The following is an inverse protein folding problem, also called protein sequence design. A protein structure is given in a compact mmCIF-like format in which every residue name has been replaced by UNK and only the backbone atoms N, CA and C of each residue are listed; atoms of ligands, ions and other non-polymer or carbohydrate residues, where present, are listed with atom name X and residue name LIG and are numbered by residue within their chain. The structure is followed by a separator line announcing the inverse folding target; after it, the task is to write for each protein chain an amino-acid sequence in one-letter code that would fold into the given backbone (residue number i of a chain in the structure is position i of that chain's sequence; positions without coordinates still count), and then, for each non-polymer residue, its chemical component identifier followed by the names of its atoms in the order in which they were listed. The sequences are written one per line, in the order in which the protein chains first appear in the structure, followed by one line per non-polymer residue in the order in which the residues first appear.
data_IF_846455780946
#
_entry.id   IF_846455780946
#
_cell.length_a   1.000
_cell.length_b   1.000
_cell.length_c   1.000
_cell.angle_alpha   90.00
_cell.angle_beta   90.00
_cell.angle_gamma   90.00
#
_symmetry.space_group_name_H-M   'P 1'
#
loop_
_entity.id
_entity.type
_entity.pdbx_description
1 polymer ?
#
# COMPACT_ATOMS: atom_id res chain seq x y z
N UNK A 1 13.89 -47.12 18.67
CA UNK A 1 14.87 -45.06 18.19
C UNK A 1 13.98 -44.36 17.59
N UNK A 2 13.87 -43.32 18.31
CA UNK A 2 12.95 -42.21 17.39
C UNK A 2 13.69 -41.00 17.34
N UNK A 3 13.82 -40.93 16.06
CA UNK A 3 14.53 -39.24 15.83
C UNK A 3 13.51 -38.24 15.42
N UNK A 4 13.50 -37.47 16.70
CA UNK A 4 12.59 -36.39 16.65
C UNK A 4 13.80 -35.15 16.07
N UNK A 5 14.10 -35.11 15.04
CA UNK A 5 14.21 -33.69 14.58
C UNK A 5 13.62 -32.73 14.34
N UNK A 6 13.42 -32.03 15.61
CA UNK A 6 12.56 -30.68 15.74
C UNK A 6 13.42 -29.84 15.22
N UNK A 7 13.62 -29.39 13.69
CA UNK A 7 13.80 -28.05 12.99
C UNK A 7 13.86 -26.51 13.67
N UNK A 8 14.79 -26.66 14.40
CA UNK A 8 14.86 -25.11 15.35
C UNK A 8 14.50 -24.18 14.62
N UNK A 9 13.99 -22.92 15.24
CA UNK A 9 13.39 -21.83 13.89
C UNK A 9 14.69 -20.97 13.88
N UNK A 10 16.28 -21.06 14.49
CA UNK A 10 17.10 -20.32 14.58
C UNK A 10 17.78 -20.18 13.41
N UNK A 11 17.11 -21.51 11.95
CA UNK A 11 17.75 -21.37 10.61
C UNK A 11 17.19 -20.38 9.67
N UNK A 12 16.26 -19.90 9.83
CA UNK A 12 15.70 -18.54 9.28
C UNK A 12 16.48 -17.33 8.84
N UNK A 13 16.94 -17.21 7.81
CA UNK A 13 17.81 -16.46 7.18
C UNK A 13 16.73 -15.21 7.76
N UNK A 14 17.05 -14.54 8.49
CA UNK A 14 16.22 -13.03 8.37
C UNK A 14 16.27 -12.32 7.14
N UNK A 15 15.28 -11.99 6.18
CA UNK A 15 15.28 -11.29 5.50
C UNK A 15 15.95 -10.02 5.54
N UNK A 16 17.49 -10.22 4.82
CA UNK A 16 18.38 -8.92 4.87
C UNK A 16 17.90 -7.73 4.25
N UNK A 17 17.75 -7.18 5.01
CA UNK A 17 17.33 -5.65 3.94
C UNK A 17 18.95 -4.82 3.48
N UNK A 18 18.64 -4.78 2.03
CA UNK A 18 20.17 -4.25 1.27
C UNK A 18 19.69 -2.93 0.56
N UNK A 19 20.19 -2.00 0.06
CA UNK A 19 20.06 -0.73 -0.79
C UNK A 19 18.84 0.34 -0.74
N UNK A 20 19.12 0.95 0.49
CA UNK A 20 17.84 1.80 0.54
C UNK A 20 17.89 2.95 -0.56
N UNK A 21 16.94 3.12 -1.32
CA UNK A 21 17.17 3.87 -2.21
C UNK A 21 15.93 5.41 -2.49
N UNK A 22 16.48 6.49 -2.10
CA UNK A 22 15.11 7.35 -2.14
C UNK A 22 15.17 7.87 -3.70
N UNK A 23 13.62 8.15 -3.94
CA UNK A 23 13.29 7.61 -5.49
C UNK A 23 12.76 9.13 -5.88
N UNK A 24 11.62 9.62 -4.42
CA UNK A 24 11.38 11.14 -4.84
C UNK A 24 11.21 11.59 -3.59
N UNK A 25 12.00 12.73 -3.44
CA UNK A 25 12.00 14.06 -2.35
C UNK A 25 11.60 15.20 -2.53
N UNK A 26 10.44 15.60 -1.79
CA UNK A 26 9.68 16.99 -2.15
C UNK A 26 10.25 18.12 -1.75
N UNK A 27 11.19 17.84 -1.29
CA UNK A 27 12.70 18.87 -0.88
C UNK A 27 13.85 19.44 -2.08
N UNK A 28 14.20 18.14 -2.64
CA UNK A 28 15.04 18.04 -3.75
C UNK A 28 14.02 18.94 -4.90
N UNK A 29 14.82 19.96 -5.29
CA UNK A 29 14.44 20.86 -6.68
C UNK A 29 14.76 19.79 -7.44
N UNK A 30 15.59 18.42 -7.59
CA UNK A 30 15.91 17.96 -8.64
C UNK A 30 15.16 17.10 -9.51
N UNK A 31 13.88 16.50 -8.38
CA UNK A 31 13.15 15.55 -8.45
C UNK A 31 11.78 16.19 -9.24
N UNK A 32 12.11 17.49 -9.34
CA UNK A 32 11.34 18.58 -9.89
C UNK A 32 9.45 18.54 -9.95
N UNK A 33 9.77 18.09 -8.40
CA UNK A 33 8.30 17.85 -7.77
C UNK A 33 7.53 19.61 -7.65
N UNK A 34 8.39 20.45 -7.61
CA UNK A 34 7.81 22.04 -7.13
C UNK A 34 7.18 21.94 -5.96
N UNK A 35 7.75 21.06 -4.86
CA UNK A 35 7.15 21.14 -3.76
C UNK A 35 5.82 20.65 -3.66
N UNK A 36 5.53 19.71 -4.48
CA UNK A 36 4.17 18.84 -4.43
C UNK A 36 4.88 17.44 -3.47
N UNK A 37 3.97 16.98 -2.91
CA UNK A 37 4.03 15.15 -2.42
C UNK A 37 3.91 14.41 -3.10
N UNK A 38 4.52 13.26 -2.72
CA UNK A 38 4.23 12.13 -3.57
C UNK A 38 4.42 11.23 -2.60
N UNK A 39 3.36 10.10 -2.46
CA UNK A 39 3.62 9.25 -1.21
C UNK A 39 2.47 7.69 -2.10
N UNK A 40 2.43 6.91 -1.28
CA UNK A 40 1.08 6.08 -1.07
C UNK A 40 1.40 4.97 -2.64
N UNK A 41 2.46 4.83 -2.86
CA UNK A 41 2.93 3.92 -4.14
C UNK A 41 2.52 3.02 -4.34
N UNK A 42 1.72 2.51 -5.59
CA UNK A 42 1.20 1.54 -5.74
C UNK A 42 1.85 1.01 -7.02
N UNK A 43 2.74 -0.02 -7.32
CA UNK A 43 3.83 -0.54 -8.33
C UNK A 43 2.89 -1.70 -9.23
N UNK A 44 2.96 -1.46 -10.50
CA UNK A 44 2.38 -2.60 -11.02
C UNK A 44 2.99 -2.82 -12.42
N UNK A 45 2.60 -3.84 -13.61
CA UNK A 45 3.43 -4.07 -14.66
C UNK A 45 1.66 -4.34 -15.14
N UNK A 46 1.73 -3.16 -16.61
CA UNK A 46 0.80 -2.65 -17.23
C UNK A 46 1.31 -2.72 -18.72
N UNK A 47 1.12 -3.89 -19.91
CA UNK A 47 1.71 -3.73 -21.23
C UNK A 47 3.07 -3.52 -21.34
N UNK A 48 3.81 -4.54 -20.35
CA UNK A 48 5.67 -5.02 -20.63
C UNK A 48 5.76 -3.74 -19.61
N UNK A 49 5.27 -2.78 -19.12
CA UNK A 49 5.85 -1.17 -18.85
C UNK A 49 5.13 -1.23 -17.07
N UNK A 50 6.56 -0.81 -16.44
CA UNK A 50 6.26 -0.69 -15.33
C UNK A 50 5.58 0.60 -14.49
N UNK A 51 4.50 0.80 -14.01
CA UNK A 51 4.44 1.65 -13.84
C UNK A 51 3.79 2.13 -12.22
N UNK A 52 4.12 3.21 -11.46
CA UNK A 52 3.58 3.31 -10.04
C UNK A 52 2.67 4.78 -10.01
N UNK A 53 1.78 4.41 -9.29
CA UNK A 53 0.07 5.22 -8.89
C UNK A 53 0.89 5.68 -7.62
N UNK A 54 0.63 7.16 -7.02
CA UNK A 54 1.11 7.95 -6.14
C UNK A 54 0.01 8.90 -5.74
N UNK A 55 -0.43 8.45 -4.44
CA UNK A 55 -1.42 10.04 -4.07
C UNK A 55 -0.12 11.24 -3.58
N UNK A 56 -0.56 12.37 -3.79
CA UNK A 56 -0.10 13.51 -3.49
C UNK A 56 -0.83 14.48 -3.71
N UNK A 57 -0.09 15.95 -3.68
CA UNK A 57 -0.54 17.04 -4.06
C UNK A 57 0.36 18.33 -4.29
N UNK A 58 0.03 18.31 -5.97
CA UNK A 58 0.77 19.30 -7.24
C UNK A 58 0.50 20.59 -6.44
N UNK A 59 1.21 21.48 -6.58
CA UNK A 59 1.66 22.41 -6.21
C UNK A 59 0.31 23.85 -6.87
N UNK A 60 -0.58 24.41 -5.91
CA UNK A 60 -1.68 24.86 -6.59
C UNK A 60 -3.36 24.06 -6.86
N UNK A 61 -2.81 22.91 -6.96
CA UNK A 61 -3.99 21.95 -7.47
C UNK A 61 -5.10 22.40 -5.94
N UNK A 62 -4.92 22.24 -4.73
CA UNK A 62 -5.83 22.82 -3.91
C UNK A 62 -6.53 21.54 -3.08
N UNK A 63 -6.09 19.90 -3.85
CA UNK A 63 -6.45 18.60 -3.06
C UNK A 63 -5.43 18.00 -3.32
N UNK A 64 -5.60 16.33 -2.87
CA UNK A 64 -4.83 14.98 -2.90
C UNK A 64 -5.00 14.51 -3.83
N UNK A 65 -4.32 14.14 -5.00
CA UNK A 65 -5.11 13.54 -5.87
C UNK A 65 -3.79 12.01 -6.16
N UNK A 66 -4.48 11.50 -7.45
CA UNK A 66 -3.65 10.09 -8.03
C UNK A 66 -2.68 10.48 -9.23
N UNK A 67 -1.29 10.44 -9.06
CA UNK A 67 -0.78 10.72 -9.94
C UNK A 67 0.06 9.64 -10.50
N UNK A 68 0.96 9.43 -11.38
CA UNK A 68 1.73 8.28 -12.05
C UNK A 68 3.21 8.37 -12.40
N UNK A 69 3.91 7.93 -12.38
CA UNK A 69 5.18 7.65 -12.67
C UNK A 69 5.47 6.31 -13.31
N UNK A 70 6.33 6.27 -14.24
CA UNK A 70 6.76 4.54 -15.35
C UNK A 70 8.37 4.57 -15.48
N UNK A 71 8.85 3.30 -15.57
CA UNK A 71 9.68 3.27 -16.49
C UNK A 71 9.75 3.07 -17.64
N UNK A 72 10.75 2.96 -18.30
CA UNK A 72 10.86 3.08 -19.92
C UNK A 72 10.33 1.36 -20.53
N UNK A 73 9.45 1.51 -21.43
CA UNK A 73 8.76 0.58 -21.63
C UNK A 73 9.79 -1.26 -21.71
N UNK A 74 9.91 -2.04 -21.07
CA UNK A 74 10.82 -3.24 -21.37
C UNK A 74 11.55 -3.36 -20.44
N UNK A 75 11.55 -2.17 -20.03
CA UNK A 75 12.89 -1.83 -19.00
C UNK A 75 12.35 -3.04 -17.19
N UNK A 76 13.51 -3.41 -16.97
CA UNK A 76 13.28 -4.51 -16.03
C UNK A 76 12.50 -3.40 -14.45
N UNK A 77 12.07 -4.49 -13.62
CA UNK A 77 11.26 -3.77 -12.48
C UNK A 77 13.16 -2.96 -11.53
N UNK A 78 12.89 -1.54 -11.08
CA UNK A 78 14.29 -0.80 -10.96
C UNK A 78 13.61 0.18 -9.40
N UNK A 79 14.64 0.00 -8.67
CA UNK A 79 14.61 1.26 -7.36
C UNK A 79 14.76 2.84 -8.61
N UNK A 80 15.36 2.95 -9.59
CA UNK A 80 15.54 4.16 -10.11
C UNK A 80 14.92 4.00 -11.45
N UNK A 81 15.13 5.12 -12.54
CA UNK A 81 14.89 5.63 -13.31
C UNK A 81 13.40 5.93 -13.94
N UNK A 82 12.76 6.12 -12.83
CA UNK A 82 10.90 6.82 -12.70
C UNK A 82 10.97 7.83 -13.35
N UNK A 83 9.78 7.81 -13.65
CA UNK A 83 9.62 9.06 -14.87
C UNK A 83 8.06 9.25 -14.56
N UNK A 84 7.99 10.90 -13.95
CA UNK A 84 6.52 11.68 -13.33
C UNK A 84 5.85 11.64 -14.52
N UNK A 85 4.67 11.41 -15.05
CA UNK A 85 3.62 12.07 -15.88
C UNK A 85 3.56 13.16 -15.51
N UNK A 86 3.55 14.03 -16.80
CA UNK A 86 3.40 15.43 -16.70
C UNK A 86 2.83 15.95 -17.82
N UNK A 87 1.65 16.66 -17.85
CA UNK A 87 0.83 17.46 -18.80
C UNK A 87 1.98 18.51 -19.81
N UNK A 88 1.52 18.93 -21.15
CA UNK A 88 2.39 19.75 -21.95
C UNK A 88 3.16 20.93 -21.81
N UNK A 89 2.90 21.65 -20.30
CA UNK A 89 4.04 22.84 -19.54
C UNK A 89 4.47 22.00 -18.98
N UNK A 90 4.52 20.85 -18.57
CA UNK A 90 5.75 20.22 -17.46
C UNK A 90 5.13 20.16 -16.31
N UNK A 91 3.89 20.43 -15.81
CA UNK A 91 3.35 20.28 -14.84
C UNK A 91 2.69 18.67 -14.18
N UNK A 92 2.76 18.33 -13.03
CA UNK A 92 1.71 17.05 -13.03
C UNK A 92 0.71 17.23 -13.01
N UNK A 93 0.24 16.37 -13.47
CA UNK A 93 -1.03 16.18 -13.77
C UNK A 93 -1.54 14.78 -13.19
N UNK A 94 -2.90 14.64 -12.81
CA UNK A 94 -3.83 13.88 -12.18
C UNK A 94 -3.72 12.90 -13.10
N UNK A 95 -4.24 11.45 -13.06
CA UNK A 95 -4.22 10.41 -13.74
C UNK A 95 -5.82 10.26 -13.96
N UNK A 96 -6.84 10.77 -14.11
CA UNK A 96 -8.02 10.82 -13.89
C UNK A 96 -8.56 12.48 -13.29
N UNK A 97 -9.68 12.97 -13.99
CA UNK A 97 -10.15 14.28 -13.61
C UNK A 97 -10.92 13.89 -12.65
N UNK A 98 -10.99 14.88 -11.76
CA UNK A 98 -11.72 15.41 -10.06
C UNK A 98 -13.27 16.18 -10.75
N UNK A 99 -14.14 15.63 -9.79
CA UNK A 99 -15.38 16.36 -9.32
C UNK A 99 -15.18 16.65 -8.14
N UNK A 100 -14.88 18.31 -8.10
CA UNK A 100 -14.22 18.81 -6.84
C UNK A 100 -16.04 18.97 -5.94
N UNK A 101 -16.95 18.50 -6.57
CA UNK A 101 -18.50 18.92 -5.79
C UNK A 101 -18.70 17.40 -5.41
N UNK A 102 -17.90 16.15 -5.50
CA UNK A 102 -18.56 14.96 -5.23
C UNK A 102 -18.51 15.20 -3.55
N UNK A 103 -19.50 14.60 -3.33
CA UNK A 103 -19.74 14.24 -1.88
C UNK A 103 -19.12 13.08 -0.70
N UNK A 104 -18.00 12.72 -0.88
CA UNK A 104 -17.33 11.89 -0.82
C UNK A 104 -15.93 11.83 -0.60
N UNK A 105 -15.20 12.26 -1.95
CA UNK A 105 -13.92 12.49 -1.78
C UNK A 105 -13.44 14.10 -2.63
N UNK A 106 -14.55 14.88 -2.74
CA UNK A 106 -14.63 16.11 -3.58
C UNK A 106 -13.03 17.02 -2.86
N UNK A 107 -13.11 17.58 -1.91
CA UNK A 107 -12.21 18.22 -1.30
C UNK A 107 -11.02 17.91 -0.79
N UNK A 108 -11.20 16.49 0.52
CA UNK A 108 -9.97 15.95 0.72
C UNK A 108 -9.49 15.03 -0.05
N UNK A 109 -9.51 14.64 -1.01
CA UNK A 109 -8.69 13.99 -1.72
C UNK A 109 -8.58 12.56 -1.91
N UNK A 110 -7.79 12.29 -2.65
CA UNK A 110 -7.78 10.79 -3.13
C UNK A 110 -6.16 10.43 -2.48
N UNK A 111 -6.41 9.24 -1.88
CA UNK A 111 -4.96 8.82 -1.33
C UNK A 111 -5.11 6.89 -1.42
N UNK A 112 -3.87 6.94 -0.70
CA UNK A 112 -3.44 5.40 -0.58
C UNK A 112 -4.05 4.97 -2.32
N UNK A 113 -3.66 4.93 -3.47
CA UNK A 113 -4.02 4.16 -5.00
C UNK A 113 -3.95 1.73 -4.53
N UNK A 114 -4.16 1.76 -4.91
CA UNK A 114 -3.91 0.32 -4.68
C UNK A 114 -4.72 -0.32 -6.67
N UNK A 115 -3.68 -0.66 -7.17
CA UNK A 115 -3.64 -1.34 -8.72
C UNK A 115 -4.06 -2.85 -8.40
N UNK A 116 -5.55 -3.50 -9.24
CA UNK A 116 -5.43 -4.22 -9.51
C UNK A 116 -6.57 -4.51 -10.77
N UNK A 117 -6.06 -5.84 -11.15
CA UNK A 117 -6.91 -6.32 -12.17
C UNK A 117 -7.94 -7.46 -11.77
N UNK A 118 -9.41 -7.65 -11.90
CA UNK A 118 -10.00 -8.80 -12.14
C UNK A 118 -11.29 -8.67 -13.02
N UNK A 119 -12.06 -10.10 -12.71
CA UNK A 119 -12.91 -10.08 -13.71
C UNK A 119 -14.31 -9.59 -13.05
N UNK A 120 -15.10 -8.70 -13.91
CA UNK A 120 -15.82 -7.87 -13.83
C UNK A 120 -17.44 -9.14 -13.85
N UNK A 121 -18.44 -9.86 -13.62
CA UNK A 121 -19.50 -10.55 -13.79
C UNK A 121 -20.63 -10.03 -14.47
N UNK A 122 -20.70 -8.60 -13.78
CA UNK A 122 -21.76 -7.75 -14.34
C UNK A 122 -21.41 -7.02 -15.75
N UNK A 123 -20.11 -6.78 -15.90
CA UNK A 123 -19.92 -6.26 -17.72
C UNK A 123 -19.48 -8.08 -18.10
N UNK A 124 -18.94 -9.26 -17.96
CA UNK A 124 -18.68 -10.24 -18.16
C UNK A 124 -17.03 -9.68 -19.10
N UNK A 125 -16.30 -9.58 -18.58
CA UNK A 125 -15.14 -8.57 -19.07
C UNK A 125 -13.75 -8.74 -17.73
N UNK A 126 -12.86 -8.54 -18.05
CA UNK A 126 -11.63 -8.00 -17.17
C UNK A 126 -12.16 -6.72 -16.97
N UNK A 127 -11.48 -5.95 -15.35
CA UNK A 127 -11.89 -4.74 -15.41
C UNK A 127 -10.64 -4.45 -14.54
N UNK A 128 -9.97 -3.54 -14.69
CA UNK A 128 -8.47 -2.83 -14.50
C UNK A 128 -8.98 -1.52 -13.45
N UNK A 129 -8.55 -1.08 -12.53
CA UNK A 129 -8.66 -0.79 -11.40
C UNK A 129 -7.94 0.16 -10.28
N UNK A 130 -8.09 1.43 -10.33
CA UNK A 130 -7.06 1.75 -9.37
C UNK A 130 -8.19 2.51 -7.97
N UNK A 131 -7.99 1.31 -7.19
CA UNK A 131 -8.74 1.64 -5.90
C UNK A 131 -8.31 2.96 -5.10
N UNK A 132 -8.75 3.55 -4.00
CA UNK A 132 -8.32 4.82 -3.14
C UNK A 132 -9.20 5.31 -2.19
N UNK A 133 -8.31 5.80 -1.13
CA UNK A 133 -9.25 6.30 0.10
C UNK A 133 -9.87 7.59 -0.13
N UNK A 134 -11.08 8.06 -0.80
CA UNK A 134 -11.33 9.38 -0.96
C UNK A 134 -12.20 10.39 0.75
N UNK A 135 -11.80 11.22 0.74
CA UNK A 135 -12.11 12.17 1.63
C UNK A 135 -12.99 13.34 1.13
N UNK A 136 -14.14 13.44 1.81
CA UNK A 136 -14.97 14.18 1.73
C UNK A 136 -14.82 15.71 1.52
N UNK A 137 -14.50 16.68 2.99
CA UNK A 137 -13.95 17.84 3.45
C UNK A 137 -12.30 18.02 3.50
N UNK A 138 -11.72 17.07 4.33
CA UNK A 138 -10.09 17.64 4.35
C UNK A 138 -8.96 16.27 4.62
N UNK A 139 -7.59 16.29 4.41
CA UNK A 139 -7.11 15.08 4.54
C UNK A 139 -7.00 14.16 6.01
N UNK A 140 -8.23 14.13 6.93
CA UNK A 140 -7.58 13.93 7.74
C UNK A 140 -9.33 12.31 7.94
N UNK A 141 -10.09 12.75 6.92
CA UNK A 141 -10.78 11.61 6.72
C UNK A 141 -12.56 12.28 7.44
N UNK A 142 -13.15 11.63 8.12
CA UNK A 142 -13.86 10.17 7.16
C UNK A 142 -13.16 10.04 6.10
N UNK A 143 -12.74 8.95 5.98
CA UNK A 143 -12.62 8.34 4.63
C UNK A 143 -13.33 7.43 4.10
N UNK A 144 -13.78 6.85 2.81
CA UNK A 144 -14.39 5.94 1.94
C UNK A 144 -13.25 5.66 0.96
N UNK A 145 -13.99 3.82 0.58
CA UNK A 145 -13.13 3.80 -0.77
C UNK A 145 -13.73 3.85 -1.96
N UNK A 146 -13.25 4.45 -2.90
CA UNK A 146 -13.84 4.23 -4.35
C UNK A 146 -12.57 3.76 -5.55
N UNK A 147 -12.95 3.80 -6.81
CA UNK A 147 -12.04 3.73 -7.64
C UNK A 147 -12.23 3.92 -8.90
N UNK A 148 -10.87 4.57 -9.90
CA UNK A 148 -10.84 4.75 -10.80
C UNK A 148 -11.17 3.29 -12.08
N UNK A 149 -11.67 3.62 -12.89
CA UNK A 149 -11.48 2.32 -14.07
C UNK A 149 -10.99 3.23 -15.14
N UNK A 150 -9.91 1.74 -15.45
CA UNK A 150 -9.71 1.82 -16.76
C UNK A 150 -10.52 1.30 -18.31
N UNK A 151 -10.69 2.23 -19.14
CA UNK A 151 -11.62 2.36 -20.36
C UNK A 151 -10.85 2.02 -21.41
N UNK A 152 -9.56 1.34 -21.46
CA UNK A 152 -9.21 0.86 -22.53
C UNK A 152 -8.20 2.04 -23.31
N UNK A 153 -8.43 3.26 -22.73
CA UNK A 153 -7.35 4.60 -23.38
C UNK A 153 -6.83 5.43 -22.05
N UNK A 154 -8.01 5.77 -21.12
CA UNK A 154 -7.44 6.51 -19.79
C UNK A 154 -8.52 5.94 -18.40
N UNK A 155 -7.88 6.60 -17.50
CA UNK A 155 -8.36 6.03 -16.11
C UNK A 155 -9.54 7.06 -16.17
N UNK A 156 -11.08 6.21 -15.38
CA UNK A 156 -12.29 6.93 -15.63
C UNK A 156 -12.87 7.00 -13.85
N UNK A 157 -12.87 8.02 -13.68
CA UNK A 157 -13.53 8.24 -12.32
C UNK A 157 -14.84 7.59 -12.05
N UNK A 158 -15.36 7.03 -11.53
CA UNK A 158 -16.44 6.68 -11.03
C UNK A 158 -17.52 7.38 -9.98
N UNK A 159 -18.54 7.44 -10.07
CA UNK A 159 -19.37 8.38 -9.34
C UNK A 159 -19.59 7.45 -8.06
N UNK A 160 -19.66 6.59 -7.76
CA UNK A 160 -19.72 5.79 -6.97
C UNK A 160 -18.98 5.53 -5.77
N UNK A 161 -19.14 5.11 -4.74
CA UNK A 161 -18.51 4.52 -3.77
C UNK A 161 -18.27 2.84 -3.95
N UNK A 162 -17.27 2.00 -3.93
CA UNK A 162 -16.66 0.79 -3.85
C UNK A 162 -16.96 0.06 -2.29
N UNK A 163 -16.70 1.37 -1.41
CA UNK A 163 -16.38 0.32 -0.25
C UNK A 163 -16.73 1.58 1.15
N UNK A 164 -17.53 1.71 2.21
CA UNK A 164 -17.94 2.80 3.26
C UNK A 164 -17.56 1.63 4.16
N UNK A 165 -18.05 2.23 5.68
CA UNK A 165 -17.98 1.54 6.68
C UNK A 165 -19.43 1.84 7.43
N UNK A 166 -19.41 0.43 7.94
CA UNK A 166 -20.76 0.34 7.98
C UNK A 166 -21.30 -0.90 9.81
N UNK A 167 -19.89 -1.24 9.99
CA UNK A 167 -19.61 -1.48 11.56
C UNK A 167 -19.03 -0.35 12.24
N UNK A 168 -19.97 -0.88 13.50
CA UNK A 168 -19.19 0.06 14.66
C UNK A 168 -17.78 0.07 14.65
N UNK A 169 -17.14 -1.17 14.91
CA UNK A 169 -15.58 -1.04 15.05
C UNK A 169 -14.93 -0.45 13.98
N UNK A 170 -15.55 0.25 12.59
CA UNK A 170 -14.99 0.95 11.92
C UNK A 170 -14.94 2.30 11.98
N UNK A 171 -15.51 2.78 12.60
CA UNK A 171 -15.65 4.34 13.30
C UNK A 171 -16.17 5.32 12.43
N UNK A 172 -16.70 4.70 11.34
CA UNK A 172 -17.15 5.45 10.42
C UNK A 172 -15.92 6.17 9.26
N UNK A 173 -14.68 5.42 9.39
CA UNK A 173 -13.78 5.65 8.23
C UNK A 173 -12.70 4.46 7.57
N UNK A 174 -12.58 4.03 6.54
CA UNK A 174 -11.98 2.68 6.43
C UNK A 174 -11.02 3.73 4.83
N UNK A 175 -9.90 3.10 5.15
CA UNK A 175 -8.85 3.67 4.27
C UNK A 175 -7.57 2.73 3.87
N UNK A 176 -6.69 2.85 3.38
CA UNK A 176 -5.59 2.15 2.95
C UNK A 176 -5.71 0.52 2.39
N UNK A 177 -6.58 0.62 1.03
CA UNK A 177 -7.28 -0.38 0.69
C UNK A 177 -5.87 -0.88 -0.22
N UNK A 178 -5.45 -2.61 0.06
CA UNK A 178 -4.55 -3.66 -0.78
C UNK A 178 -6.00 -4.50 -1.42
N UNK A 179 -5.69 -4.35 -2.86
CA UNK A 179 -6.82 -5.64 -3.40
C UNK A 179 -5.96 -6.82 -3.84
N UNK A 180 -6.29 -7.96 -3.84
CA UNK A 180 -5.69 -8.98 -4.94
C UNK A 180 -7.18 -9.29 -5.36
N UNK A 181 -6.89 -9.77 -6.75
CA UNK A 181 -8.02 -10.49 -7.93
C UNK A 181 -7.42 -11.83 -7.47
N UNK A 182 -8.13 -12.80 -6.91
CA UNK A 182 -7.69 -14.46 -6.39
C UNK A 182 -8.97 -15.46 -6.58
N UNK A 183 -9.20 -16.29 -6.93
CA UNK A 183 -10.28 -17.73 -6.73
C UNK A 183 -11.37 -16.75 -7.28
N UNK A 184 -11.23 -16.20 -8.33
CA UNK A 184 -12.99 -15.62 -9.13
C UNK A 184 -13.39 -14.53 -8.02
N UNK A 185 -12.20 -13.81 -6.92
CA UNK A 185 -12.67 -12.44 -6.37
C UNK A 185 -12.37 -11.82 -6.09
N UNK A 186 -12.68 -10.80 -5.73
CA UNK A 186 -12.01 -9.41 -5.67
C UNK A 186 -11.73 -9.14 -3.96
N UNK A 187 -10.46 -9.33 -3.29
CA UNK A 187 -10.14 -9.51 -1.76
C UNK A 187 -9.18 -7.86 -1.89
N UNK A 188 -9.91 -7.66 -0.75
CA UNK A 188 -9.74 -6.25 0.00
C UNK A 188 -9.15 -6.45 1.51
N UNK A 189 -8.05 -5.96 1.53
CA UNK A 189 -7.69 -5.59 3.08
C UNK A 189 -7.76 -3.81 3.61
N UNK A 190 -8.02 -3.55 4.43
CA UNK A 190 -8.30 -2.29 4.28
C UNK A 190 -7.70 -1.85 5.90
N UNK A 191 -7.75 -0.78 6.40
CA UNK A 191 -7.53 0.17 7.75
C UNK A 191 -8.81 0.74 7.78
N UNK A 192 -9.34 0.39 9.41
CA UNK A 192 -10.68 1.40 9.65
C UNK A 192 -10.18 1.77 10.85
N UNK A 193 -10.73 3.16 11.14
CA UNK A 193 -10.92 3.82 12.88
C UNK A 193 -9.89 4.93 12.28
N UNK A 194 -9.21 5.92 12.99
CA UNK A 194 -8.38 7.01 13.06
C UNK A 194 -7.78 7.39 13.55
N UNK A 195 -6.90 7.51 12.89
CA UNK A 195 -4.85 8.08 13.41
C UNK A 195 -4.80 8.52 14.49
N UNK A 196 -5.96 9.44 14.42
CA UNK A 196 -6.14 11.03 15.39
C UNK A 196 -6.35 9.81 16.98
N UNK A 197 -7.47 8.82 16.62
CA UNK A 197 -7.70 8.43 18.06
C UNK A 197 -6.83 7.16 18.54
N UNK A 198 -5.66 6.99 17.87
CA UNK A 198 -4.34 6.03 17.75
C UNK A 198 -5.32 4.60 17.97
N UNK A 199 -6.18 4.67 17.12
CA UNK A 199 -7.25 3.16 16.71
C UNK A 199 -7.21 3.20 15.19
N UNK A 200 -6.25 1.66 14.94
CA UNK A 200 -5.91 1.56 13.60
C UNK A 200 -6.50 0.04 13.54
N UNK A 201 -7.45 -0.42 12.92
CA UNK A 201 -8.39 -2.17 12.97
C UNK A 201 -8.07 -1.96 11.44
N UNK A 202 -7.53 -3.31 11.18
CA UNK A 202 -7.47 -4.09 9.75
C UNK A 202 -8.50 -5.03 9.84
N UNK A 203 -9.39 -4.64 8.33
CA UNK A 203 -10.75 -5.47 7.82
C UNK A 203 -10.21 -6.32 6.86
N UNK A 204 -11.09 -7.39 6.45
CA UNK A 204 -11.09 -7.88 5.34
C UNK A 204 -12.55 -7.96 4.45
N UNK A 205 -12.16 -8.23 3.61
CA UNK A 205 -14.11 -7.95 2.48
C UNK A 205 -13.08 -9.06 1.29
N UNK A 206 -14.74 -9.46 0.87
CA UNK A 206 -14.41 -9.90 -0.48
C UNK A 206 -15.78 -9.42 -1.44
N UNK A 207 -15.75 -9.55 -2.43
CA UNK A 207 -16.90 -9.24 -3.46
C UNK A 207 -16.50 -9.64 -4.96
N UNK A 208 -17.55 -9.82 -5.83
CA UNK A 208 -17.78 -10.84 -6.90
C UNK A 208 -17.42 -10.08 -8.15
N UNK A 209 -17.58 -8.88 -7.83
CA UNK A 209 -17.55 -7.39 -8.68
C UNK A 209 -16.75 -7.00 -8.80
N UNK A 210 -15.96 -6.68 -7.29
CA UNK A 210 -14.96 -5.32 -6.64
C UNK A 210 -15.66 -4.20 -6.42
N UNK A 211 -17.59 -3.66 -6.75
CA UNK A 211 -17.09 -2.69 -6.54
C UNK A 211 -18.75 -2.79 -5.39
N UNK A 212 -19.61 -3.78 -5.76
CA UNK A 212 -20.67 -3.84 -4.81
C UNK A 212 -20.35 -5.12 -4.13
N UNK A 213 -21.27 -5.42 -3.08
CA UNK A 213 -22.01 -7.02 -2.64
C UNK A 213 -20.62 -6.90 -1.87
N UNK A 214 -19.73 -6.23 -1.14
CA UNK A 214 -18.88 -6.26 -0.16
C UNK A 214 -18.90 -6.93 1.18
N UNK A 215 -18.62 -8.76 1.37
CA UNK A 215 -19.06 -9.48 2.90
C UNK A 215 -18.19 -8.97 3.67
N UNK A 216 -18.25 -8.74 4.61
CA UNK A 216 -17.34 -8.67 5.62
C UNK A 216 -17.00 -9.84 6.46
N UNK A 217 -15.68 -10.12 6.71
CA UNK A 217 -14.80 -11.31 7.21
C UNK A 217 -14.71 -10.85 8.82
N UNK A 218 -14.47 -11.17 9.51
CA UNK A 218 -14.22 -10.41 11.33
C UNK A 218 -13.11 -9.69 11.27
N UNK A 219 -12.85 -8.51 11.88
CA UNK A 219 -11.55 -7.68 12.02
C UNK A 219 -10.36 -8.65 11.96
N UNK A 220 -9.46 -8.04 11.03
CA UNK A 220 -8.43 -9.09 10.12
C UNK A 220 -6.84 -9.18 11.71
N UNK A 221 -7.02 -7.65 11.85
CA UNK A 221 -5.90 -7.75 12.81
C UNK A 221 -6.20 -6.22 13.57
N UNK A 222 -6.35 -6.85 15.44
CA UNK A 222 -7.03 -5.18 16.34
C UNK A 222 -6.36 -4.36 16.44
N UNK A 223 -6.40 -3.13 17.07
CA UNK A 223 -5.93 -2.05 17.19
C UNK A 223 -4.31 -2.33 17.83
N UNK A 224 -4.27 -3.25 18.90
CA UNK A 224 -2.75 -3.29 19.50
C UNK A 224 -1.76 -3.54 18.83
N UNK A 225 -2.35 -4.17 17.49
CA UNK A 225 -1.18 -4.17 16.64
C UNK A 225 -0.39 -3.65 16.22
N UNK A 226 -0.82 -2.25 16.04
CA UNK A 226 -0.33 -1.02 16.13
C UNK A 226 0.02 -1.13 14.13
N UNK A 227 -0.72 -2.36 13.61
CA UNK A 227 -0.21 -2.01 11.84
C UNK A 227 -1.08 -1.33 10.73
N UNK A 228 0.03 -0.73 10.06
CA UNK A 228 -0.97 0.05 9.15
C UNK A 228 -0.48 -0.45 7.72
N UNK A 229 -1.19 -0.75 6.75
CA UNK A 229 -1.21 -1.02 5.43
C UNK A 229 -0.89 -2.06 5.13
N UNK A 230 -1.47 -3.27 5.49
CA UNK A 230 -1.06 -4.56 4.72
C UNK A 230 -1.04 -5.32 3.08
N UNK A 231 0.45 -5.04 2.51
CA UNK A 231 -0.15 -5.19 1.19
C UNK A 231 0.43 -6.73 1.02
N UNK A 232 -0.80 -7.44 0.04
CA UNK A 232 -0.62 -8.92 0.24
C UNK A 232 0.10 -9.12 -1.56
N UNK A 233 0.61 -10.12 -1.71
CA UNK A 233 1.41 -10.58 -3.38
C UNK A 233 1.51 -12.11 -3.06
N UNK A 234 0.39 -13.01 -4.13
CA UNK A 234 1.13 -14.33 -4.79
C UNK A 234 2.36 -14.76 -4.90
N UNK A 235 3.08 -15.66 -4.05
CA UNK A 235 4.14 -15.96 -4.96
C UNK A 235 4.24 -17.75 -4.52
N UNK A 236 4.37 -18.06 -5.81
CA UNK A 236 3.75 -19.56 -5.84
C UNK A 236 2.77 -20.36 -5.40
N UNK A 237 2.51 -20.86 -4.53
CA UNK A 237 1.26 -21.27 -4.00
C UNK A 237 0.95 -21.06 -2.74
N UNK A 238 1.99 -19.54 -2.31
CA UNK A 238 1.41 -19.14 -1.35
C UNK A 238 1.65 -17.80 -1.37
N UNK A 239 1.19 -16.97 -0.33
CA UNK A 239 1.33 -15.18 -0.61
C UNK A 239 2.47 -14.17 0.79
N UNK A 240 2.64 -13.85 0.39
CA UNK A 240 3.41 -12.71 1.10
C UNK A 240 3.21 -11.53 1.09
N UNK A 241 3.14 -10.91 2.21
CA UNK A 241 2.47 -9.77 3.07
C UNK A 241 4.14 -9.27 3.76
N UNK A 242 3.47 -7.89 3.33
CA UNK A 242 4.44 -6.12 3.90
C UNK A 242 3.71 -5.04 4.57
N UNK A 243 3.60 -5.31 5.65
CA UNK A 243 2.94 -3.93 6.77
C UNK A 243 4.07 -3.35 7.12
N UNK A 244 3.42 -2.36 7.65
CA UNK A 244 4.52 -1.13 8.36
C UNK A 244 3.60 -1.45 9.84
N UNK A 245 4.30 -1.32 11.18
CA UNK A 245 4.01 -0.73 12.52
C UNK A 245 4.45 0.43 12.77
N UNK A 246 3.17 1.24 12.58
CA UNK A 246 3.69 3.07 12.50
C UNK A 246 3.51 3.47 14.05
N UNK A 247 4.49 4.71 14.34
CA UNK A 247 4.74 5.45 15.43
C UNK A 247 3.94 6.70 15.17
N UNK A 248 3.30 7.91 15.79
CA UNK A 248 3.37 8.69 15.28
C UNK A 248 3.32 10.00 16.69
N UNK A 249 3.96 9.40 17.59
CA UNK A 249 4.21 9.93 18.91
C UNK A 249 5.53 11.09 18.90
N UNK A 250 6.16 11.26 20.06
CA UNK A 250 7.41 12.61 19.57
C UNK A 250 8.52 11.70 20.65
N UNK A 251 9.59 11.69 20.13
CA UNK A 251 10.88 10.93 20.86
C UNK A 251 11.23 10.11 19.77
N UNK A 252 12.12 8.90 20.94
CA UNK A 252 12.29 7.70 19.80
C UNK A 252 11.05 6.55 19.88
N UNK A 253 11.33 6.30 18.25
CA UNK A 253 10.32 4.98 18.11
C UNK A 253 10.19 4.14 18.65
N UNK A 254 9.33 3.13 19.25
CA UNK A 254 9.25 1.86 19.61
C UNK A 254 10.23 0.97 18.90
N UNK A 255 11.09 -0.43 19.59
CA UNK A 255 11.74 -1.37 18.35
C UNK A 255 10.87 -1.84 17.37
N UNK A 256 9.36 -1.75 17.67
CA UNK A 256 8.52 -2.64 16.69
C UNK A 256 8.24 -2.14 15.46
N UNK A 257 8.33 -0.48 16.08
CA UNK A 257 8.13 0.76 14.44
C UNK A 257 9.16 0.42 13.52
N UNK A 258 8.22 0.12 11.95
CA UNK A 258 9.10 -0.21 11.11
C UNK A 258 8.31 -0.97 10.06
N UNK A 259 9.05 -1.53 9.15
CA UNK A 259 8.56 -2.88 7.88
C UNK A 259 8.61 -4.15 8.46
N UNK A 260 7.35 -4.96 8.32
CA UNK A 260 7.33 -6.25 8.80
C UNK A 260 6.91 -7.22 7.21
N UNK A 261 7.43 -8.72 7.87
CA UNK A 261 6.69 -9.37 6.78
C UNK A 261 6.51 -10.72 7.62
N UNK A 262 5.48 -11.27 6.84
CA UNK A 262 4.65 -12.21 7.13
C UNK A 262 4.29 -12.79 5.83
N UNK A 263 3.93 -14.56 5.82
CA UNK A 263 3.58 -15.66 4.61
C UNK A 263 2.57 -16.31 5.41
N UNK A 264 1.70 -16.74 4.25
CA UNK A 264 0.68 -17.83 4.53
C UNK A 264 0.08 -18.35 3.11
N UNK A 265 -0.38 -19.54 2.97
CA UNK A 265 -0.95 -20.00 2.36
C UNK A 265 -2.14 -20.12 1.49
N UNK A 266 -2.94 -19.60 2.94
CA UNK A 266 -4.31 -18.90 2.28
C UNK A 266 -4.07 -17.59 3.43
N UNK A 267 -4.73 -16.13 2.51
CA UNK A 267 -4.45 -15.19 3.41
C UNK A 267 -5.39 -14.48 3.47
N UNK A 268 -6.46 -15.00 2.86
CA UNK A 268 -8.03 -14.21 3.94
C UNK A 268 -8.13 -14.87 5.12
N UNK A 269 -8.62 -14.24 6.15
CA UNK A 269 -8.97 -14.81 7.60
C UNK A 269 -8.45 -13.83 8.57
N UNK A 270 -8.00 -14.71 9.49
CA UNK A 270 -6.62 -13.60 10.66
C UNK A 270 -5.46 -13.55 10.34
N UNK A 271 -5.06 -12.71 10.98
CA UNK A 271 -3.48 -12.07 11.13
C UNK A 271 -2.97 -13.66 11.40
N UNK A 272 -3.63 -14.02 12.57
CA UNK A 272 -2.99 -15.04 13.36
C UNK A 272 -2.67 -16.49 11.80
N UNK A 273 -3.28 -16.72 11.05
CA UNK A 273 -3.48 -17.65 9.68
C UNK A 273 -2.28 -17.18 9.16
N UNK A 274 -1.53 -16.56 9.23
CA UNK A 274 -0.27 -15.98 8.66
C UNK A 274 1.18 -16.52 9.85
N UNK A 275 1.98 -16.81 9.12
CA UNK A 275 3.34 -16.89 9.98
C UNK A 275 3.39 -15.29 10.73
N UNK A 276 4.25 -15.92 11.82
CA UNK A 276 4.87 -15.25 13.18
C UNK A 276 5.28 -13.77 12.00
N UNK A 277 5.26 -12.78 12.19
CA UNK A 277 5.78 -11.82 11.37
C UNK A 277 7.41 -11.54 11.42
N UNK A 278 8.19 -11.00 10.27
CA UNK A 278 9.67 -10.58 10.57
C UNK A 278 10.25 -9.33 10.43
N UNK A 279 10.39 -8.54 11.42
CA UNK A 279 10.78 -7.65 11.06
C UNK A 279 11.85 -7.16 9.79
N UNK A 280 11.65 -6.36 9.03
CA UNK A 280 12.74 -6.18 7.58
C UNK A 280 13.42 -4.89 7.83
N UNK A 281 12.67 -4.11 8.36
CA UNK A 281 13.17 -2.40 8.64
C UNK A 281 12.93 -1.92 9.91
N UNK A 282 13.62 -1.41 10.76
CA UNK A 282 13.65 -0.51 11.90
C UNK A 282 13.30 0.95 11.76
N UNK A 283 12.48 1.61 12.28
CA UNK A 283 12.65 2.77 12.24
C UNK A 283 13.70 3.24 12.95
N UNK A 284 14.97 4.00 12.13
CA UNK A 284 16.04 5.07 12.36
C UNK A 284 16.18 6.22 11.72
N UNK A 285 16.62 7.49 12.14
CA UNK A 285 17.49 7.99 11.31
C UNK A 285 18.10 7.53 10.26
N UNK A 286 18.10 8.00 8.80
CA UNK A 286 18.41 7.97 8.05
C UNK A 286 18.65 8.92 7.16
N UNK A 287 18.94 10.50 7.62
CA UNK A 287 19.09 11.91 7.11
C UNK A 287 18.26 11.96 6.22
N UNK A 288 17.06 10.79 6.01
CA UNK A 288 16.15 11.78 4.89
C UNK A 288 14.65 11.01 5.19
N UNK A 289 14.53 10.08 6.36
CA UNK A 289 13.35 9.77 6.71
C UNK A 289 13.44 8.69 8.36
N UNK A 290 12.54 9.00 8.91
CA UNK A 290 13.18 8.32 10.59
C UNK A 290 12.04 7.27 10.63
N UNK A 291 10.78 7.23 9.84
CA UNK A 291 10.04 6.24 10.43
C UNK A 291 9.80 5.51 9.07
N UNK A 292 9.46 4.61 8.45
CA UNK A 292 8.98 3.72 6.98
C UNK A 292 8.21 3.46 7.20
N UNK A 293 6.71 3.87 6.56
CA UNK A 293 5.53 3.62 5.98
C UNK A 293 5.84 2.73 4.57
N UNK A 294 5.18 1.32 5.16
CA UNK A 294 4.59 0.66 3.53
C UNK A 294 3.48 1.11 2.55
N UNK A 295 3.96 1.06 1.49
CA UNK A 295 3.09 1.24 0.43
C UNK A 295 2.56 0.13 -0.42
N UNK A 296 3.53 -0.39 -1.00
CA UNK A 296 3.48 -1.50 -2.10
C UNK A 296 5.25 -2.49 -2.36
N UNK A 297 5.11 -3.60 -2.58
CA UNK A 297 6.39 -4.26 -2.97
C UNK A 297 5.84 -5.14 -4.17
N UNK A 298 7.04 -5.55 -5.26
CA UNK A 298 6.73 -6.24 -6.04
C UNK A 298 8.39 -7.24 -5.89
N UNK A 299 7.58 -8.50 -6.22
CA UNK A 299 9.05 -9.21 -6.75
C UNK A 299 10.09 -9.03 -7.99
N UNK A 300 11.36 -9.51 -7.41
CA UNK A 300 12.18 -9.02 -8.44
C UNK A 300 13.03 -10.28 -8.71
N UNK A 301 13.69 -10.57 -10.25
CA UNK A 301 14.58 -11.90 -10.11
C UNK A 301 13.16 -12.77 -11.09
N UNK A 302 14.17 -13.89 -11.05
CA UNK A 302 13.67 -15.02 -11.84
C UNK A 302 12.59 -15.93 -11.02
N UNK A 303 13.32 -16.09 -9.89
CA UNK A 303 12.63 -16.53 -9.00
C UNK A 303 11.91 -16.36 -7.75
N UNK A 304 11.76 -15.17 -7.90
CA UNK A 304 11.03 -14.45 -6.95
C UNK A 304 11.79 -14.13 -5.37
N UNK A 305 12.79 -14.28 -5.72
CA UNK A 305 14.17 -14.58 -4.13
C UNK A 305 14.34 -13.36 -3.33
N UNK A 306 13.91 -12.21 -4.04
CA UNK A 306 14.04 -11.02 -3.58
C UNK A 306 12.76 -10.03 -4.08
N UNK A 307 12.65 -9.20 -3.59
CA UNK A 307 11.49 -7.79 -3.75
C UNK A 307 11.43 -6.56 -3.50
N UNK A 308 11.34 -5.88 -4.24
CA UNK A 308 11.62 -4.37 -4.48
C UNK A 308 10.62 -4.15 -2.99
N UNK A 309 10.53 -3.15 -2.50
CA UNK A 309 9.61 -2.33 -1.21
C UNK A 309 9.24 -1.15 -1.29
N UNK A 310 8.34 -0.66 -1.65
CA UNK A 310 8.41 0.68 -2.32
C UNK A 310 7.51 1.46 -0.70
N UNK A 311 8.23 2.18 -0.18
CA UNK A 311 7.58 2.67 1.03
C UNK A 311 7.78 4.37 0.99
N UNK A 312 6.97 4.62 2.37
CA UNK A 312 7.35 6.42 2.36
C UNK A 312 7.69 6.37 3.56
N UNK A 313 8.88 7.43 3.55
CA UNK A 313 9.58 7.86 4.72
C UNK A 313 9.37 8.82 5.20
N UNK A 314 8.66 8.94 6.79
CA UNK A 314 8.20 10.52 7.22
C UNK A 314 9.36 10.56 8.13
N UNK A 315 9.05 12.08 8.14
CA UNK A 315 10.21 13.23 8.78
C UNK A 315 9.42 13.78 10.29
N UNK A 316 10.38 13.61 11.17
CA UNK A 316 9.29 13.74 12.11
C UNK A 316 9.54 15.57 12.62
N UNK A 317 11.02 16.25 11.93
CA UNK A 317 11.60 17.45 13.08
C UNK A 317 11.30 18.37 11.51
N UNK A 318 10.65 19.65 11.68
CA UNK A 318 10.84 20.54 11.75
C UNK A 318 10.89 21.24 10.37
N UNK A 319 10.44 20.22 9.01
CA UNK A 319 10.47 21.20 7.85
C UNK A 319 8.96 21.42 7.85
N UNK A 320 8.98 22.90 7.10
CA UNK A 320 7.67 23.15 6.97
C UNK A 320 7.31 22.65 5.23
N UNK A 321 6.54 21.43 5.66
CA UNK A 321 5.90 20.95 4.54
C UNK A 321 3.96 21.48 4.52
N UNK A 322 3.25 21.73 3.76
CA UNK A 322 1.66 21.68 3.99
C UNK A 322 1.15 20.97 5.00
N UNK A 323 1.34 19.38 4.88
CA UNK A 323 1.52 18.49 5.71
C UNK A 323 2.10 18.24 7.15
N UNK A 324 1.80 17.68 8.45
CA UNK A 324 2.27 17.86 9.72
C UNK A 324 3.39 16.62 9.66
N UNK A 325 3.61 15.88 8.40
CA UNK A 325 4.21 14.66 8.21
C UNK A 325 4.82 15.21 7.22
N UNK A 326 6.02 15.30 7.11
CA UNK A 326 6.55 15.04 5.20
C UNK A 326 6.96 13.76 5.18
N UNK A 327 6.42 13.01 3.73
CA UNK A 327 6.99 12.40 3.18
C UNK A 327 7.74 12.13 2.41
N UNK A 328 8.72 11.22 2.09
CA UNK A 328 9.88 10.99 1.18
C UNK A 328 9.65 9.72 0.30
N UNK A 329 9.47 9.24 -0.60
CA UNK A 329 9.41 8.04 -1.11
C UNK A 329 10.76 7.32 -1.49
N UNK A 330 10.89 6.35 -1.04
CA UNK A 330 11.72 5.34 -0.94
C UNK A 330 11.43 3.86 -1.59
N UNK A 331 12.73 2.90 -1.85
CA UNK A 331 12.63 1.54 -2.06
C UNK A 331 13.75 1.26 -1.56
N UNK A 332 13.32 -0.01 -1.24
CA UNK A 332 14.32 -0.91 -0.16
C UNK A 332 14.34 -2.61 -0.96
N UNK A 333 15.28 -2.83 -1.53
CA UNK A 333 15.68 -4.07 -1.93
C UNK A 333 15.61 -5.52 -0.67
N UNK A 334 14.79 -6.58 -0.63
CA UNK A 334 14.78 -7.47 0.59
C UNK A 334 14.99 -8.72 -0.26
N UNK A 335 16.03 -9.56 0.57
CA UNK A 335 16.24 -11.34 0.14
C UNK A 335 14.79 -11.61 1.01
N UNK A 336 14.05 -12.77 0.23
CA UNK A 336 12.78 -13.49 0.61
C UNK A 336 13.81 -14.37 1.46
N UNK A 337 13.07 -15.45 2.33
CA UNK A 337 13.28 -16.66 2.55
C UNK A 337 12.71 -17.55 1.37
N UNK A 338 13.64 -18.55 1.13
CA UNK A 338 13.85 -19.35 0.15
C UNK A 338 13.02 -20.78 1.02
N UNK A 339 12.28 -21.57 0.34
CA UNK A 339 11.51 -22.76 0.88
C UNK A 339 10.63 -22.60 1.64
N UNK A 340 9.90 -24.39 2.20
CA UNK A 340 8.82 -24.28 3.15
C UNK A 340 8.94 -24.04 3.92
N UNK A 341 9.35 -23.14 4.88
CA UNK A 341 8.95 -22.77 6.26
C UNK A 341 7.18 -22.51 6.59
N UNK A 342 6.43 -23.35 6.11
CA UNK A 342 5.36 -23.40 7.70
C UNK A 342 5.37 -24.83 8.42
N UNK A 343 5.72 -23.88 9.63
CA UNK A 343 4.52 -24.76 10.58
C UNK A 343 3.59 -24.44 10.40
N UNK A 344 2.90 -25.47 10.27
CA UNK A 344 1.26 -25.54 10.39
C UNK A 344 1.12 -24.96 11.89
N UNK A 345 0.23 -23.96 12.46
CA UNK A 345 0.21 -23.35 13.43
C UNK A 345 -0.69 -24.81 13.98
N UNK A 346 0.60 -25.18 15.47
CA UNK A 346 -0.50 -26.30 16.09
C UNK A 346 -1.57 -25.97 16.84
N UNK A 347 -2.50 -26.99 16.06
CA UNK A 347 -3.94 -27.04 16.67
C UNK A 347 -3.68 -27.07 18.12
N UNK A 348 -4.57 -26.39 18.76
CA UNK A 348 -5.07 -26.40 20.06
C UNK A 348 -5.71 -27.46 20.59
#
# INVERSE_FOLDING_TARGET
MSVTGGCKMDDLRKPASRNEIKIFDPREASTGLGGAELTDASVVQRNEQWWMYLAGQARGYGATDIYSASLPPGAPLSATGWKLTRGATGELVPVAGRNFSSAWDGHGGRHCPSHVKGWDPRKGEWAERIYYAGAAVNLWGPYTIGFLEWDGEKWIDQPELAFAANEEWERGSVYEPNLIYQDGKWKMWYVAGSNQEDYLVHGYVESEDGSTGWSKHAVFAPSEMKMFDFCVRPRGDAFDAIFSRVWVGEGTPPPETGLWWCRAHKPWGRLSDWSEPIQIMTAEDRGWHSSPWKRSFQFHGQTAESALVFFDGSYRTGDPTPFPIAFTLGCLTIDLPLGSVFNAPKSA
#
